data_IF_556251552107
#
_entry.id   IF_556251552107
#
_cell.length_a   1.000
_cell.length_b   1.000
_cell.length_c   1.000
_cell.angle_alpha   90.00
_cell.angle_beta   90.00
_cell.angle_gamma   90.00
#
_symmetry.space_group_name_H-M   'P 1'
#
loop_
_entity.id
_entity.type
_entity.pdbx_description
1 polymer ?
#
# COMPACT_ATOMS: atom_id res chain seq x y z
N UNK A 1 21.42 -20.26 -7.51
CA UNK A 1 20.99 -19.27 -6.44
C UNK A 1 19.81 -18.90 -7.09
N UNK A 2 19.47 -18.50 -5.61
CA UNK A 2 18.05 -18.32 -5.50
C UNK A 2 17.79 -16.79 -6.19
N UNK A 3 16.49 -16.44 -6.62
CA UNK A 3 16.18 -15.36 -6.87
C UNK A 3 15.53 -14.60 -5.73
N UNK A 4 16.42 -13.21 -5.90
CA UNK A 4 15.50 -12.53 -4.53
C UNK A 4 14.21 -12.20 -4.89
N UNK A 5 12.94 -11.73 -4.13
CA UNK A 5 11.51 -11.69 -4.52
C UNK A 5 11.81 -10.02 -4.32
N UNK A 6 10.67 -9.63 -5.47
CA UNK A 6 11.00 -7.87 -5.59
C UNK A 6 9.22 -7.44 -5.21
N UNK A 7 9.46 -6.91 -4.51
CA UNK A 7 7.52 -6.42 -3.87
C UNK A 7 7.30 -4.97 -4.28
N UNK A 8 6.28 -4.85 -4.02
CA UNK A 8 5.59 -3.54 -3.92
C UNK A 8 4.95 -2.96 -3.38
N UNK A 9 5.14 -2.04 -2.64
CA UNK A 9 4.07 -1.52 -1.00
C UNK A 9 3.49 -0.48 -1.35
N UNK A 10 1.93 -0.39 -1.42
CA UNK A 10 1.06 0.36 -1.39
C UNK A 10 0.40 0.42 -0.24
N UNK A 11 0.32 1.65 0.26
CA UNK A 11 -0.01 1.97 1.16
C UNK A 11 -0.99 2.84 1.39
N UNK A 12 -1.96 3.06 2.01
CA UNK A 12 -3.63 3.71 2.28
C UNK A 12 -3.17 4.52 3.28
N UNK A 13 -2.99 5.68 3.05
CA UNK A 13 -2.86 6.89 4.20
C UNK A 13 -3.72 7.24 5.11
N UNK A 14 -5.33 6.88 3.97
CA UNK A 14 -6.15 7.31 4.99
C UNK A 14 -6.60 6.38 6.30
N UNK A 15 -5.96 5.25 6.47
CA UNK A 15 -6.11 4.23 7.27
C UNK A 15 -5.05 3.74 7.72
N UNK A 16 -3.85 4.12 7.62
CA UNK A 16 -2.27 4.05 8.38
C UNK A 16 -2.02 5.01 8.55
N UNK A 17 -1.46 4.67 9.84
CA UNK A 17 -0.81 6.51 10.78
C UNK A 17 0.73 6.03 9.85
N UNK A 18 1.01 7.39 9.47
CA UNK A 18 2.60 7.46 9.22
C UNK A 18 3.54 6.81 9.99
N UNK A 19 3.36 6.85 11.12
CA UNK A 19 4.61 6.27 11.83
C UNK A 19 4.62 5.34 11.86
N UNK A 20 4.15 4.43 11.52
CA UNK A 20 4.43 2.79 11.08
C UNK A 20 5.39 2.65 9.88
N UNK A 21 5.92 4.00 9.45
CA UNK A 21 6.38 3.58 7.68
C UNK A 21 7.70 2.24 7.99
N UNK A 22 8.06 2.93 9.20
CA UNK A 22 9.95 1.93 9.74
C UNK A 22 9.52 0.84 9.77
N UNK A 23 8.61 0.14 10.59
CA UNK A 23 8.21 -0.98 10.62
C UNK A 23 7.22 -1.56 9.00
N UNK A 24 6.84 -1.11 8.70
CA UNK A 24 6.21 -1.58 7.54
C UNK A 24 7.43 -2.08 6.40
N UNK A 25 8.33 -0.64 6.20
CA UNK A 25 9.04 -1.27 5.28
C UNK A 25 10.25 -2.16 5.33
N UNK A 26 10.84 -2.53 7.17
CA UNK A 26 11.67 -3.25 7.81
C UNK A 26 10.91 -5.00 7.47
N UNK A 27 9.45 -5.14 7.95
CA UNK A 27 8.93 -6.21 7.85
C UNK A 27 8.82 -6.70 6.72
N UNK A 28 8.17 -6.04 5.10
CA UNK A 28 8.58 -6.49 4.06
C UNK A 28 10.20 -6.80 3.84
N UNK A 29 10.97 -6.17 4.12
CA UNK A 29 12.10 -6.61 3.90
C UNK A 29 13.13 -7.84 4.33
N UNK A 30 12.23 -8.39 5.11
CA UNK A 30 12.45 -9.89 5.26
C UNK A 30 12.08 -10.72 4.16
N UNK A 31 11.32 -10.62 3.76
CA UNK A 31 10.41 -11.32 2.54
C UNK A 31 10.97 -10.65 1.37
N UNK A 32 12.45 -9.87 1.09
CA UNK A 32 12.62 -9.60 -0.25
C UNK A 32 13.26 -8.11 -1.03
N UNK A 33 13.10 -7.45 -1.58
CA UNK A 33 13.67 -6.10 -1.94
C UNK A 33 12.10 -5.65 -2.41
N UNK A 34 11.94 -4.28 -1.91
CA UNK A 34 11.25 -3.31 -2.02
C UNK A 34 11.53 -2.55 -3.28
N UNK A 35 10.38 -2.98 -4.27
CA UNK A 35 10.92 -1.81 -5.56
C UNK A 35 10.18 -0.95 -5.88
N UNK A 36 8.91 -0.78 -5.37
CA UNK A 36 7.89 0.49 -5.66
C UNK A 36 7.46 0.50 -4.20
N UNK A 37 7.34 1.70 -3.57
CA UNK A 37 6.74 2.09 -2.84
C UNK A 37 6.06 3.25 -2.92
N UNK A 38 4.61 3.23 -2.91
CA UNK A 38 3.75 4.43 -2.57
C UNK A 38 2.97 4.68 -1.78
N UNK A 39 2.16 5.71 -1.64
CA UNK A 39 1.37 6.28 -0.35
C UNK A 39 0.62 6.71 -1.07
N UNK A 40 -1.03 6.31 -0.70
CA UNK A 40 -2.40 6.97 -1.95
C UNK A 40 -3.30 7.90 -0.65
N UNK A 41 -3.35 9.19 -1.01
CA UNK A 41 -4.05 9.99 -0.02
C UNK A 41 -4.26 11.45 -0.52
N UNK A 42 -5.11 12.00 0.06
CA UNK A 42 -5.54 13.20 -0.50
C UNK A 42 -4.72 14.11 0.24
N UNK A 43 -3.69 14.50 -0.43
CA UNK A 43 -1.92 15.36 -0.36
C UNK A 43 -2.58 17.06 -0.31
N UNK A 44 -4.33 17.43 -0.28
CA UNK A 44 -4.47 18.70 -0.32
C UNK A 44 -5.05 18.84 1.33
N UNK A 45 -5.26 17.99 1.88
CA UNK A 45 -5.68 18.26 3.21
C UNK A 45 -4.54 18.49 4.49
N UNK A 46 -5.01 19.29 5.10
CA UNK A 46 -4.17 19.97 6.23
C UNK A 46 -3.62 18.97 6.64
N UNK A 47 -4.10 17.92 7.25
CA UNK A 47 -3.37 16.25 8.15
C UNK A 47 -2.69 15.66 7.49
N UNK A 48 -2.63 15.98 5.99
CA UNK A 48 -1.35 15.32 5.19
C UNK A 48 0.44 15.33 5.11
N UNK A 49 0.46 16.56 6.19
CA UNK A 49 2.01 16.72 6.07
C UNK A 49 3.09 15.79 6.55
N UNK A 50 2.28 15.30 7.80
CA UNK A 50 3.45 13.88 8.76
C UNK A 50 3.79 13.08 7.63
N UNK A 51 2.56 12.71 6.46
CA UNK A 51 2.76 11.67 5.20
C UNK A 51 4.16 12.23 4.37
N UNK A 52 3.70 13.64 4.40
CA UNK A 52 4.51 14.39 3.08
C UNK A 52 6.13 14.04 3.70
N UNK A 53 6.40 14.29 4.75
CA UNK A 53 7.99 14.04 5.40
C UNK A 53 8.34 12.68 5.41
N UNK A 54 7.12 12.20 6.28
CA UNK A 54 7.54 10.26 5.78
C UNK A 54 8.15 9.94 4.48
N UNK A 55 7.43 10.40 3.41
CA UNK A 55 7.81 9.78 2.10
C UNK A 55 8.66 10.16 1.83
N UNK A 56 9.31 11.81 1.73
CA UNK A 56 10.53 12.09 1.34
C UNK A 56 11.76 11.47 2.36
N UNK A 57 11.52 11.12 3.12
CA UNK A 57 12.80 10.71 4.19
C UNK A 57 12.77 9.19 3.48
N UNK A 58 11.72 8.25 3.18
CA UNK A 58 11.75 6.93 2.54
C UNK A 58 11.23 6.49 1.32
N UNK A 59 11.95 7.85 0.49
CA UNK A 59 11.85 7.43 -0.68
C UNK A 59 10.52 6.88 -1.17
N UNK A 60 9.47 7.47 -0.50
CA UNK A 60 8.17 6.70 -1.09
C UNK A 60 6.98 7.61 -1.44
N UNK A 61 6.42 7.65 -3.10
CA UNK A 61 6.05 8.19 -3.92
C UNK A 61 4.98 8.15 -3.39
N UNK A 62 4.67 9.70 -3.55
CA UNK A 62 2.75 10.17 -2.84
C UNK A 62 1.97 9.54 -4.25
N UNK A 63 0.70 9.46 -4.27
CA UNK A 63 -0.11 9.26 -5.41
C UNK A 63 -1.70 10.07 -4.86
N UNK A 64 -2.13 11.07 -5.46
CA UNK A 64 -2.99 11.91 -5.47
C UNK A 64 -4.07 10.83 -5.29
N UNK A 65 -4.71 11.33 -4.30
CA UNK A 65 -6.39 10.22 -4.61
C UNK A 65 -7.10 10.80 -4.10
N UNK A 66 -8.54 11.73 -4.47
CA UNK A 66 -9.26 12.53 -4.05
C UNK A 66 -10.88 12.27 -3.81
N UNK A 67 -10.58 12.53 -2.67
CA UNK A 67 -12.15 12.42 -1.70
C UNK A 67 -13.50 13.16 -2.65
N UNK A 68 -13.92 12.77 -3.47
CA UNK A 68 -14.69 13.67 -3.81
C UNK A 68 -16.27 13.63 -3.36
N UNK A 69 -16.74 12.39 -2.77
CA UNK A 69 -17.70 12.03 -1.91
C UNK A 69 -17.63 11.74 -0.65
N UNK A 70 -18.55 11.95 0.15
CA UNK A 70 -18.51 10.84 1.48
C UNK A 70 -18.80 8.89 1.08
N UNK A 71 -18.42 8.80 -0.12
CA UNK A 71 -19.23 7.66 -0.51
C UNK A 71 -17.90 7.22 -0.38
N UNK A 72 -17.81 5.75 0.28
CA UNK A 72 -16.50 5.05 0.22
C UNK A 72 -15.93 4.30 -1.03
N UNK A 73 -16.12 4.65 -2.01
CA UNK A 73 -15.91 3.56 -2.99
C UNK A 73 -14.99 4.25 -3.91
N UNK A 74 -14.66 5.96 -3.72
CA UNK A 74 -14.84 7.03 -4.53
C UNK A 74 -12.86 7.16 -4.08
N UNK A 75 -12.08 6.40 -3.09
CA UNK A 75 -10.83 6.44 -2.52
C UNK A 75 -10.08 5.41 -3.02
N UNK A 76 -10.76 4.64 -3.31
CA UNK A 76 -9.62 3.37 -3.78
C UNK A 76 -9.26 3.58 -4.93
N UNK A 77 -9.70 3.97 -5.74
CA UNK A 77 -9.63 2.88 -6.84
C UNK A 77 -8.28 3.57 -7.58
N UNK A 78 -7.00 4.57 -7.11
CA UNK A 78 -6.04 4.94 -7.95
C UNK A 78 -4.74 3.82 -7.28
N UNK A 79 -4.96 3.48 -5.72
CA UNK A 79 -4.14 2.15 -5.46
C UNK A 79 -4.72 1.06 -5.94
N UNK A 80 -5.94 0.75 -6.51
CA UNK A 80 -5.86 -0.22 -7.21
C UNK A 80 -6.04 -0.43 -8.58
N UNK A 81 -5.77 0.83 -9.45
CA UNK A 81 -5.42 0.90 -10.94
C UNK A 81 -3.55 0.92 -10.68
N UNK A 82 -2.92 1.56 -9.94
CA UNK A 82 -1.83 1.09 -9.69
C UNK A 82 -1.43 -0.67 -9.29
N UNK A 83 -2.25 -1.12 -8.46
CA UNK A 83 -1.60 -2.67 -8.18
C UNK A 83 -1.89 -3.15 -9.50
N UNK A 84 -3.06 -2.80 -10.43
CA UNK A 84 -3.24 -3.35 -11.38
C UNK A 84 -2.15 -3.29 -12.50
N UNK A 85 -1.67 -2.27 -12.67
CA UNK A 85 -0.53 -1.89 -13.63
C UNK A 85 0.82 -2.10 -13.29
N UNK A 86 0.88 -2.59 -11.91
CA UNK A 86 1.82 -3.25 -11.79
C UNK A 86 1.93 -4.52 -11.83
N UNK A 87 1.21 -5.12 -11.82
CA UNK A 87 0.64 -6.69 -11.73
C UNK A 87 1.43 -6.68 -12.98
N UNK A 88 0.62 -6.12 -14.39
CA UNK A 88 0.83 -6.29 -15.63
C UNK A 88 1.94 -5.66 -16.17
N UNK A 89 3.34 -5.34 -15.29
CA UNK A 89 4.48 -4.61 -15.96
C UNK A 89 5.25 -6.08 -15.76
N UNK A 90 5.02 -7.14 -14.98
CA UNK A 90 6.05 -8.02 -14.46
C UNK A 90 6.60 -7.62 -13.89
N UNK A 91 6.96 -6.80 -13.02
CA UNK A 91 8.70 -6.21 -12.15
C UNK A 91 8.63 -6.52 -10.75
N UNK A 92 7.67 -7.15 -10.76
CA UNK A 92 7.09 -8.11 -8.72
C UNK A 92 7.23 -8.71 -8.78
N UNK A 93 7.36 -9.57 -7.79
CA UNK A 93 6.75 -10.77 -7.65
C UNK A 93 5.60 -11.22 -5.89
N UNK A 94 5.75 -10.12 -5.87
CA UNK A 94 4.97 -9.75 -4.31
C UNK A 94 4.05 -8.60 -4.66
N UNK A 95 3.27 -8.28 -3.69
CA UNK A 95 2.44 -6.98 -2.91
C UNK A 95 2.29 -7.17 -1.64
N UNK A 96 3.05 -5.85 -1.34
CA UNK A 96 2.67 -5.43 0.37
C UNK A 96 1.31 -4.41 0.54
N UNK A 97 0.06 -4.78 1.22
CA UNK A 97 -1.04 -3.77 0.60
C UNK A 97 -1.07 -3.39 2.06
N UNK A 98 -0.95 -2.12 2.37
CA UNK A 98 -1.19 -1.72 4.05
C UNK A 98 -2.56 -1.16 4.06
N UNK A 99 -3.44 -1.07 4.33
CA UNK A 99 -4.81 -0.79 4.89
C UNK A 99 -5.43 -1.25 5.91
N UNK A 100 -5.75 -0.65 6.65
CA UNK A 100 -7.39 -1.68 7.42
C UNK A 100 -8.28 -2.21 6.86
N UNK A 101 -8.54 -0.82 5.99
CA UNK A 101 -9.89 -1.40 4.96
C UNK A 101 -10.07 -2.41 4.15
N UNK A 102 -11.22 -3.05 4.82
CA UNK A 102 -11.75 -4.76 4.16
C UNK A 102 -11.70 -4.55 2.23
N UNK A 103 -12.31 -3.07 1.84
CA UNK A 103 -12.49 -3.40 0.47
C UNK A 103 -11.39 -3.91 -0.16
N UNK A 104 -10.40 -3.83 0.47
CA UNK A 104 -8.86 -4.20 -0.45
C UNK A 104 -8.40 -5.97 -0.33
N UNK A 105 -9.33 -6.38 0.23
CA UNK A 105 -9.45 -7.74 0.60
C UNK A 105 -9.29 -8.60 -1.26
N UNK A 106 -10.71 -7.70 -1.98
CA UNK A 106 -10.90 -7.99 -2.92
C UNK A 106 -9.23 -8.41 -3.93
N UNK A 107 -8.84 -6.98 -3.39
CA UNK A 107 -7.41 -6.82 -4.83
C UNK A 107 -6.92 -7.89 -3.97
N UNK A 108 -6.50 -8.04 -3.05
CA UNK A 108 -5.55 -8.87 -2.40
C UNK A 108 -5.66 -10.29 -3.02
N UNK A 109 -6.86 -10.94 -3.16
CA UNK A 109 -7.88 -12.07 -3.82
C UNK A 109 -7.08 -11.92 -5.24
N UNK A 110 -7.16 -11.21 -5.68
CA UNK A 110 -7.13 -10.98 -7.07
C UNK A 110 -5.67 -10.95 -7.40
N UNK A 111 -4.79 -10.80 -6.91
CA UNK A 111 -3.52 -10.72 -6.94
C UNK A 111 -2.89 -11.91 -6.90
N UNK A 112 -3.21 -12.56 -5.92
CA UNK A 112 -3.41 -13.95 -5.16
C UNK A 112 -3.63 -15.09 -6.67
N UNK A 113 -4.85 -14.74 -7.19
CA UNK A 113 -5.01 -15.58 -8.15
C UNK A 113 -4.23 -15.51 -9.48
N UNK A 114 -3.75 -14.02 -9.67
CA UNK A 114 -2.25 -13.77 -10.93
C UNK A 114 -0.92 -14.56 -10.82
N UNK A 115 -0.79 -15.21 -9.26
CA UNK A 115 0.52 -15.86 -8.82
C UNK A 115 1.30 -15.22 -8.11
N UNK A 116 0.97 -13.74 -7.14
CA UNK A 116 1.47 -12.85 -6.83
C UNK A 116 1.40 -13.35 -5.07
N UNK A 117 2.66 -13.38 -4.37
CA UNK A 117 2.66 -13.59 -2.86
C UNK A 117 1.82 -12.14 -2.33
N UNK A 118 1.37 -12.20 -1.67
CA UNK A 118 0.90 -10.80 -1.10
C UNK A 118 0.75 -10.55 0.53
N UNK A 119 1.24 -10.09 1.15
CA UNK A 119 0.88 -9.59 1.87
C UNK A 119 0.13 -8.17 2.80
N UNK A 120 -0.70 -8.56 3.76
CA UNK A 120 -1.60 -7.65 3.99
C UNK A 120 -1.11 -7.34 5.90
N UNK A 121 -1.24 -5.84 5.53
CA UNK A 121 -1.23 -5.41 6.85
C UNK A 121 -1.92 -4.15 7.53
N UNK A 122 -2.63 -4.28 8.63
CA UNK A 122 -3.03 -2.80 8.79
C UNK A 122 -3.07 -2.77 10.41
N UNK A 123 -4.03 -1.65 10.79
CA UNK A 123 -3.75 -1.24 12.26
C UNK A 123 -4.90 -2.19 12.78
N UNK A 124 -4.81 -2.70 14.08
CA UNK A 124 -5.12 -3.81 14.85
C UNK A 124 -6.50 -2.86 15.49
N UNK A 125 -7.68 -2.65 14.99
CA UNK A 125 -8.72 -1.68 15.67
C UNK A 125 -9.81 -2.30 16.43
N UNK A 126 -9.87 -3.43 16.54
CA UNK A 126 -10.86 -4.06 17.41
C UNK A 126 -9.87 -5.14 17.97
N UNK A 127 -10.41 -5.94 18.72
CA UNK A 127 -9.76 -6.52 20.18
C UNK A 127 -10.38 -7.44 19.55
N UNK A 128 -9.20 -9.00 19.71
CA UNK A 128 -9.85 -10.15 19.18
C UNK A 128 -10.92 -10.73 19.64
N UNK A 129 -11.96 -11.66 20.01
CA UNK A 129 -12.68 -11.95 20.58
C UNK A 129 -11.93 -13.57 20.99
#
# INVERSE_FOLDING_TARGET
>A
MEKEMRYAVLIDSDNVAARYTKFILDEVSNYGIVTYKRVYGDWTRDNSVRWKNIALENAITPVQQYSYTSGKNATDSAMIIDAMDILYSHNVDGFCIVSSDSDFTRLAIRLRESGMHVIGMGEKKTPKP
#
